data_IF_241588419494
#
_entry.id   IF_241588419494
#
_cell.length_a   1.000
_cell.length_b   1.000
_cell.length_c   1.000
_cell.angle_alpha   90.00
_cell.angle_beta   90.00
_cell.angle_gamma   90.00
#
_symmetry.space_group_name_H-M   'P 1'
#
loop_
_entity.id
_entity.type
_entity.pdbx_description
1 polymer ?
#
# COMPACT_ATOMS: atom_id res chain seq x y z
N UNK A 1 3.31 7.19 -10.45
CA UNK A 1 1.99 7.46 -9.47
C UNK A 1 2.47 7.14 -8.33
N UNK A 2 2.41 7.73 -7.72
CA UNK A 2 2.17 7.76 -6.00
C UNK A 2 1.74 6.61 -5.37
N UNK A 3 2.14 5.92 -4.63
CA UNK A 3 1.72 4.85 -3.89
C UNK A 3 1.24 4.74 -2.20
N UNK A 4 0.55 4.70 -1.65
CA UNK A 4 0.32 4.78 -0.12
C UNK A 4 1.04 3.38 0.28
N UNK A 5 -0.34 2.61 0.22
CA UNK A 5 -0.45 1.08 0.77
C UNK A 5 0.78 0.32 0.33
N UNK A 6 1.45 -0.51 1.65
CA UNK A 6 2.35 -1.38 1.59
C UNK A 6 1.58 -2.69 1.89
N UNK A 7 0.97 -3.69 1.17
CA UNK A 7 0.15 -4.55 1.89
C UNK A 7 0.98 -5.85 1.90
N UNK A 8 0.59 -6.73 3.14
CA UNK A 8 1.58 -7.86 3.46
C UNK A 8 -0.01 -9.01 4.11
N UNK A 9 0.69 -10.23 3.90
CA UNK A 9 0.65 -11.20 4.53
C UNK A 9 -0.12 -11.46 6.07
N UNK A 10 0.72 -10.60 6.76
CA UNK A 10 0.62 -11.01 8.30
C UNK A 10 1.70 -10.00 8.93
N UNK A 11 1.39 -9.55 10.27
CA UNK A 11 2.25 -8.32 10.78
C UNK A 11 4.01 -8.99 11.10
N UNK A 12 3.53 -10.37 10.77
CA UNK A 12 5.36 -11.02 10.92
C UNK A 12 5.77 -10.50 10.28
N UNK A 13 7.43 -10.46 10.76
CA UNK A 13 8.58 -9.92 10.06
C UNK A 13 8.71 -10.24 8.38
N UNK A 14 8.33 -11.29 8.49
CA UNK A 14 9.36 -12.70 7.00
C UNK A 14 8.03 -13.02 6.22
N UNK A 15 7.03 -12.34 6.86
CA UNK A 15 5.59 -12.36 5.89
C UNK A 15 5.84 -12.09 4.80
N UNK A 16 4.72 -12.95 3.66
CA UNK A 16 4.81 -12.37 2.06
C UNK A 16 4.49 -10.88 2.19
N UNK A 17 4.48 -10.21 1.03
CA UNK A 17 4.13 -8.94 0.51
C UNK A 17 3.73 -9.40 -0.77
N UNK A 18 2.38 -8.46 -0.63
CA UNK A 18 1.50 -8.53 -1.72
C UNK A 18 1.58 -7.46 -2.65
N UNK A 19 2.11 -6.07 -2.02
CA UNK A 19 2.92 -4.50 -2.78
C UNK A 19 3.02 -4.21 -1.78
N UNK A 20 4.02 -3.05 -2.35
CA UNK A 20 5.13 -2.20 -2.01
C UNK A 20 4.52 -0.93 -2.38
N UNK A 21 4.90 -0.21 -1.58
CA UNK A 21 4.54 1.16 -1.34
C UNK A 21 5.26 1.83 -2.38
N UNK A 22 4.57 2.95 -2.93
CA UNK A 22 5.79 3.66 -3.50
C UNK A 22 5.34 5.25 -3.63
N UNK A 23 6.28 5.74 -2.61
CA UNK A 23 6.27 7.12 -1.81
C UNK A 23 7.47 7.70 -1.87
N UNK A 24 7.30 9.35 -1.24
CA UNK A 24 8.67 10.12 -0.54
C UNK A 24 9.81 9.18 0.19
N UNK A 25 9.11 8.32 0.86
CA UNK A 25 10.82 7.46 1.55
C UNK A 25 11.25 6.32 0.75
N UNK A 26 10.24 5.54 0.02
CA UNK A 26 10.83 4.78 -0.70
C UNK A 26 11.80 5.34 -2.05
N UNK A 27 11.55 6.80 -2.32
CA UNK A 27 12.20 7.33 -3.25
C UNK A 27 13.77 8.03 -2.82
N UNK A 28 13.74 8.34 -1.67
CA UNK A 28 14.86 8.50 -0.76
C UNK A 28 15.86 7.30 -0.49
N UNK A 29 15.06 6.21 -0.61
CA UNK A 29 15.78 4.88 -0.42
C UNK A 29 16.56 4.55 -1.24
N UNK A 30 15.87 4.40 -2.92
CA UNK A 30 16.56 4.47 -3.84
C UNK A 30 17.24 5.17 -4.03
N UNK A 31 17.77 6.59 -4.10
CA UNK A 31 18.29 7.30 -4.08
C UNK A 31 19.83 6.69 -3.57
N UNK A 32 19.77 6.75 -2.12
CA UNK A 32 20.69 5.94 -1.29
C UNK A 32 21.39 5.27 -1.96
N UNK A 33 20.29 4.12 -2.25
CA UNK A 33 20.92 2.45 -3.11
C UNK A 33 21.88 2.99 -4.27
N UNK A 34 21.37 4.07 -5.20
CA UNK A 34 22.03 4.29 -6.29
C UNK A 34 23.21 4.90 -5.92
N UNK A 35 23.57 5.56 -4.97
CA UNK A 35 24.30 6.31 -4.22
C UNK A 35 25.51 5.09 -4.01
N UNK A 36 25.04 4.31 -3.48
CA UNK A 36 25.78 3.22 -2.66
C UNK A 36 26.65 2.11 -3.64
N UNK A 37 25.46 2.26 -4.86
CA UNK A 37 26.18 1.51 -6.30
C UNK A 37 27.21 2.28 -6.83
N UNK A 38 27.24 3.49 -6.76
CA UNK A 38 28.03 4.38 -7.45
C UNK A 38 29.37 4.66 -6.39
N UNK A 39 29.46 4.22 -5.10
CA UNK A 39 30.99 3.69 -4.31
C UNK A 39 30.85 5.04 -2.96
N UNK A 40 29.71 5.87 -2.92
CA UNK A 40 29.10 6.38 -1.76
C UNK A 40 28.81 5.64 -0.15
N UNK A 41 29.86 5.70 0.75
CA UNK A 41 29.86 5.40 1.98
C UNK A 41 29.23 6.05 2.95
N UNK A 42 28.02 5.49 3.24
CA UNK A 42 27.59 6.01 4.08
C UNK A 42 27.67 5.84 5.74
N UNK A 43 27.41 6.72 6.33
CA UNK A 43 27.74 6.57 8.11
C UNK A 43 26.73 5.80 8.90
N UNK A 44 27.01 5.11 9.80
CA UNK A 44 26.35 4.27 10.62
C UNK A 44 25.54 4.90 11.78
N UNK A 45 24.54 5.49 11.08
CA UNK A 45 23.31 6.43 11.95
C UNK A 45 21.62 5.56 11.49
N UNK A 46 20.98 5.45 12.46
CA UNK A 46 19.86 4.73 12.77
C UNK A 46 18.58 5.76 11.32
N UNK A 47 18.05 5.19 10.47
CA UNK A 47 17.17 6.12 9.69
C UNK A 47 16.01 5.02 9.91
N UNK A 48 15.10 5.91 10.53
CA UNK A 48 13.82 5.68 10.65
C UNK A 48 12.67 6.21 9.67
N UNK A 49 11.81 5.41 8.94
CA UNK A 49 10.30 5.84 7.95
C UNK A 49 9.22 5.04 8.57
N UNK A 50 8.48 6.07 8.23
CA UNK A 50 6.93 5.76 8.37
C UNK A 50 6.45 4.87 7.35
N UNK A 51 5.76 3.61 7.52
CA UNK A 51 5.47 2.77 6.93
C UNK A 51 3.70 2.70 7.15
N UNK A 52 3.03 2.45 6.26
CA UNK A 52 1.37 2.25 6.10
C UNK A 52 1.20 0.63 5.50
N UNK A 53 0.31 0.00 6.45
CA UNK A 53 0.98 -1.37 6.57
C UNK A 53 -0.89 -1.66 6.20
N UNK A 54 -1.40 -2.61 5.03
CA UNK A 54 -2.42 -3.31 4.92
C UNK A 54 -1.90 -4.38 5.44
N UNK A 55 -2.67 -5.23 6.01
CA UNK A 55 -2.87 -6.95 5.71
C UNK A 55 -4.29 -7.56 5.44
N UNK A 56 -3.86 -8.35 4.09
CA UNK A 56 -4.78 -9.33 3.84
C UNK A 56 -4.26 -10.46 3.34
N UNK A 57 -5.13 -11.59 2.86
CA UNK A 57 -4.95 -12.71 2.41
C UNK A 57 -4.16 -12.50 0.68
N UNK A 58 -4.57 -13.43 0.14
CA UNK A 58 -3.98 -13.38 -0.80
C UNK A 58 -5.11 -12.54 -2.14
N UNK A 59 -4.50 -11.29 -2.71
CA UNK A 59 -5.17 -10.51 -3.55
C UNK A 59 -5.95 -10.90 -5.10
N UNK A 60 -6.89 -10.78 -5.57
CA UNK A 60 -7.80 -11.08 -6.51
C UNK A 60 -7.75 -9.80 -7.58
N UNK A 61 -6.68 -10.33 -8.53
CA UNK A 61 -7.17 -9.07 -9.74
C UNK A 61 -8.41 -8.92 -10.08
N UNK A 62 -9.57 -7.81 -10.35
CA UNK A 62 -10.55 -7.86 -10.87
C UNK A 62 -10.38 -6.74 -12.44
N UNK A 63 -9.42 -6.13 -12.72
CA UNK A 63 -9.22 -5.88 -14.22
C UNK A 63 -8.66 -4.06 -14.11
N UNK A 64 -8.60 -3.38 -15.24
CA UNK A 64 -7.98 -2.25 -15.12
C UNK A 64 -9.48 -1.53 -15.43
N UNK A 65 -9.81 0.05 -15.50
CA UNK A 65 -10.80 0.90 -15.51
C UNK A 65 -11.81 0.63 -16.87
N UNK A 66 -11.14 0.41 -18.00
CA UNK A 66 -11.92 -0.13 -19.22
C UNK A 66 -12.52 -1.61 -19.25
N UNK A 67 -12.02 -2.84 -18.57
CA UNK A 67 -13.16 -3.67 -18.35
C UNK A 67 -13.34 -3.63 -16.97
N UNK A 68 -13.41 -2.56 -15.88
CA UNK A 68 -14.41 -2.60 -15.52
C UNK A 68 -15.54 -1.36 -15.35
N UNK A 69 -15.23 -0.57 -15.86
CA UNK A 69 -16.08 0.76 -15.81
C UNK A 69 -16.85 0.53 -17.44
N UNK A 70 -15.95 0.16 -18.34
CA UNK A 70 -16.76 0.12 -19.36
C UNK A 70 -18.34 -0.57 -20.09
N UNK A 71 -18.14 -0.53 -21.17
CA UNK A 71 -19.91 -1.03 -21.62
C UNK A 71 -20.11 -2.06 -21.04
N UNK A 72 -18.72 -3.37 -21.71
CA UNK A 72 -19.21 -4.66 -21.33
C UNK A 72 -18.45 -4.94 -19.99
N UNK A 73 -18.22 -4.13 -18.44
CA UNK A 73 -17.74 -4.41 -17.50
C UNK A 73 -19.22 -4.85 -16.47
N UNK A 74 -19.00 -5.29 -15.36
CA UNK A 74 -19.37 -5.93 -14.27
C UNK A 74 -20.35 -4.73 -14.09
N UNK A 75 -21.27 -3.92 -13.95
CA UNK A 75 -22.22 -2.89 -13.51
C UNK A 75 -22.11 -2.88 -12.18
N UNK A 76 -22.47 -4.21 -11.50
CA UNK A 76 -22.68 -4.15 -10.17
C UNK A 76 -21.30 -4.16 -8.97
N UNK A 77 -20.31 -4.67 -9.68
CA UNK A 77 -18.74 -4.71 -9.22
C UNK A 77 -18.60 -3.41 -9.17
N UNK A 78 -18.81 -2.82 -10.13
CA UNK A 78 -18.17 -1.02 -10.80
C UNK A 78 -18.89 -0.59 -9.66
N UNK A 79 -20.22 -0.38 -9.18
CA UNK A 79 -21.04 -0.07 -8.37
C UNK A 79 -20.22 -0.27 -6.41
N UNK A 80 -19.69 -1.19 -6.46
CA UNK A 80 -19.72 -1.61 -5.26
C UNK A 80 -18.25 -0.93 -4.93
N UNK A 81 -17.05 -0.83 -6.17
CA UNK A 81 -15.87 0.12 -6.07
C UNK A 81 -16.21 1.58 -6.11
N UNK A 82 -17.40 1.68 -6.71
CA UNK A 82 -17.39 3.73 -6.41
C UNK A 82 -17.90 3.27 -4.88
N UNK A 83 -19.09 3.10 -4.36
CA UNK A 83 -19.75 2.82 -2.97
C UNK A 83 -18.41 2.58 -2.13
N UNK A 84 -17.23 1.46 -1.88
CA UNK A 84 -16.19 1.88 -1.35
C UNK A 84 -15.48 2.75 -1.44
N UNK A 85 -15.04 3.21 -2.27
CA UNK A 85 -14.28 5.02 -2.65
C UNK A 85 -15.09 5.92 -1.95
N UNK A 86 -16.53 6.02 -1.81
CA UNK A 86 -17.24 7.41 -1.65
C UNK A 86 -16.81 7.63 -0.40
N UNK A 87 -17.08 6.92 0.92
CA UNK A 87 -16.51 7.95 2.64
C UNK A 87 -15.10 8.62 2.45
N UNK A 88 -14.24 7.91 1.56
CA UNK A 88 -12.68 8.24 1.95
C UNK A 88 -12.62 9.91 1.55
N UNK A 89 -13.66 10.40 0.56
CA UNK A 89 -13.45 11.66 0.43
C UNK A 89 -13.36 12.78 1.55
N UNK A 90 -12.93 14.27 1.09
CA UNK A 90 -13.17 15.17 2.16
C UNK A 90 -14.72 15.34 2.80
N UNK A 91 -14.50 15.82 3.70
CA UNK A 91 -16.18 15.71 4.42
C UNK A 91 -16.66 16.88 4.66
N UNK A 92 -17.42 17.64 4.51
CA UNK A 92 -17.99 18.72 4.67
C UNK A 92 -18.74 18.96 6.19
N UNK A 93 -19.15 18.32 7.01
CA UNK A 93 -19.04 18.59 8.33
C UNK A 93 -18.82 17.32 9.28
N UNK A 94 -19.15 17.02 10.83
CA UNK A 94 -18.57 16.51 11.50
C UNK A 94 -19.44 15.50 11.58
N UNK A 95 -21.21 15.62 11.60
CA UNK A 95 -21.95 14.57 11.35
C UNK A 95 -21.79 13.34 9.97
N UNK A 96 -21.07 13.81 8.71
CA UNK A 96 -20.60 12.86 8.04
C UNK A 96 -19.39 12.49 8.00
N UNK A 97 -18.60 12.98 8.29
CA UNK A 97 -17.50 12.32 8.94
C UNK A 97 -17.58 11.36 9.83
N UNK A 98 -18.58 11.14 10.90
CA UNK A 98 -18.73 9.83 12.07
C UNK A 98 -19.46 8.57 11.08
N UNK A 99 -20.29 9.48 10.35
CA UNK A 99 -20.84 8.52 9.70
C UNK A 99 -19.93 7.73 8.68
N UNK A 100 -19.28 8.64 7.60
CA UNK A 100 -18.27 8.01 6.38
C UNK A 100 -17.18 7.38 7.55
N UNK A 101 -16.54 7.52 8.45
CA UNK A 101 -16.13 6.30 9.50
C UNK A 101 -16.41 5.12 9.65
N UNK A 102 -17.87 5.40 9.88
CA UNK A 102 -18.78 3.89 10.55
C UNK A 102 -18.52 2.76 9.23
N UNK A 103 -18.81 3.91 7.93
CA UNK A 103 -19.02 2.61 6.60
C UNK A 103 -17.37 2.52 6.17
N UNK A 104 -16.21 2.90 6.79
CA UNK A 104 -15.09 2.31 6.37
C UNK A 104 -14.68 0.65 7.12
N UNK A 105 -14.96 1.44 8.26
CA UNK A 105 -14.86 0.60 9.54
C UNK A 105 -16.14 -0.87 9.31
N UNK A 106 -16.93 -0.66 8.85
CA UNK A 106 -17.86 -1.96 7.98
C UNK A 106 -17.21 -2.41 7.52
N UNK A 107 -17.14 -1.61 6.14
CA UNK A 107 -16.17 -2.51 4.72
C UNK A 107 -15.29 -3.06 5.52
N UNK A 108 -14.11 -1.93 5.88
CA UNK A 108 -13.12 -2.85 5.88
C UNK A 108 -12.76 -4.18 7.26
N UNK A 109 -13.17 -3.89 7.96
CA UNK A 109 -13.02 -4.25 9.29
C UNK A 109 -14.61 -5.87 9.59
N UNK A 110 -15.38 -5.14 9.06
CA UNK A 110 -16.41 -6.03 9.69
C UNK A 110 -17.04 -7.53 8.20
N UNK A 111 -16.93 -6.45 6.95
CA UNK A 111 -17.11 -7.34 5.54
C UNK A 111 -15.95 -7.67 5.04
N UNK A 112 -14.54 -7.55 6.10
CA UNK A 112 -13.44 -7.74 5.00
C UNK A 112 -12.89 -7.24 3.90
N UNK A 113 -13.68 -6.35 3.50
CA UNK A 113 -13.42 -5.83 1.85
C UNK A 113 -12.22 -4.28 1.88
N UNK A 114 -11.37 -4.52 0.87
CA UNK A 114 -10.80 -3.87 0.74
C UNK A 114 -10.24 -3.15 -0.70
N UNK A 115 -10.81 -2.57 -1.82
CA UNK A 115 -10.08 -2.39 -3.14
C UNK A 115 -8.86 -1.46 -3.03
N UNK A 116 -7.88 -1.46 -3.90
CA UNK A 116 -6.84 -1.38 -3.84
C UNK A 116 -6.60 -0.62 -5.63
N UNK A 117 -6.36 0.40 -5.66
CA UNK A 117 -5.79 0.61 -7.08
C UNK A 117 -4.27 0.45 -7.18
N UNK A 118 -3.72 -0.16 -7.91
CA UNK A 118 -2.26 -0.44 -8.00
C UNK A 118 -1.72 -0.52 -9.74
N UNK A 119 -0.89 0.09 -9.63
CA UNK A 119 -0.67 -0.45 -11.53
C UNK A 119 -1.50 0.06 -12.46
N UNK A 120 -2.89 0.57 -12.45
CA UNK A 120 -3.60 1.25 -13.18
C UNK A 120 -4.54 -0.46 -13.20
N UNK A 121 -4.62 -1.36 -12.01
CA UNK A 121 -5.31 -2.01 -11.83
C UNK A 121 -6.31 -1.85 -10.56
N UNK A 122 -7.10 -2.78 -10.67
CA UNK A 122 -8.48 -2.53 -9.20
C UNK A 122 -7.87 -4.00 -8.73
N UNK A 123 -7.83 -4.47 -7.57
CA UNK A 123 -7.22 -5.33 -6.81
C UNK A 123 -8.43 -5.68 -5.55
N UNK A 124 -9.04 -6.69 -5.68
CA UNK A 124 -9.72 -6.96 -4.22
C UNK A 124 -8.77 -7.47 -3.01
N UNK A 125 -8.81 -6.94 -1.99
CA UNK A 125 -8.00 -7.58 -0.44
C UNK A 125 -9.25 -8.07 0.41
N UNK A 126 -8.84 -9.39 0.79
CA UNK A 126 -9.07 -9.60 1.71
C UNK A 126 -8.70 -9.75 2.97
N UNK A 127 -9.12 -8.81 3.57
CA UNK A 127 -8.28 -8.38 4.72
C UNK A 127 -8.15 -8.82 5.65
N UNK A 128 -6.58 -9.25 6.66
CA UNK A 128 -7.00 -9.65 7.76
C UNK A 128 -6.66 -8.71 8.66
N UNK A 129 -6.46 -9.47 10.67
CA UNK A 129 -6.83 -8.67 11.50
C UNK A 129 -4.58 -8.81 11.42
N UNK A 130 -3.85 -7.31 11.96
CA UNK A 130 -5.06 -6.37 12.41
C UNK A 130 -5.38 -5.21 11.84
N UNK A 131 -5.94 -5.55 10.62
CA UNK A 131 -6.15 -5.11 9.25
C UNK A 131 -5.04 -3.71 8.70
N UNK A 132 -4.56 -2.93 9.34
CA UNK A 132 -3.84 -2.17 9.23
C UNK A 132 -2.70 -1.10 10.39
N UNK A 133 -1.71 -1.38 9.96
CA UNK A 133 -0.75 -1.17 11.23
C UNK A 133 -0.28 0.39 10.23
N UNK A 134 -0.09 1.28 11.18
CA UNK A 134 1.10 2.88 11.18
C UNK A 134 2.22 2.21 11.63
N UNK A 135 3.83 2.65 11.31
CA UNK A 135 5.27 2.41 12.24
C UNK A 135 5.86 3.36 11.88
N UNK A 136 6.56 3.28 12.75
CA UNK A 136 8.05 4.00 12.23
C UNK A 136 9.01 3.14 12.81
N UNK A 137 9.55 2.61 11.39
CA UNK A 137 10.16 1.27 11.41
C UNK A 137 11.69 1.47 10.87
N UNK A 138 12.99 0.98 11.73
CA UNK A 138 14.12 0.93 10.80
C UNK A 138 14.47 0.74 9.43
N UNK A 139 14.82 1.45 8.81
CA UNK A 139 15.23 1.01 7.19
C UNK A 139 17.08 1.26 7.31
N UNK A 140 18.06 0.18 7.60
CA UNK A 140 19.46 0.70 7.59
C UNK A 140 19.84 1.29 6.41
N UNK A 141 20.48 2.55 6.33
CA UNK A 141 21.08 2.76 5.50
C UNK A 141 22.27 1.42 4.17
N UNK A 142 21.74 1.55 3.07
CA UNK A 142 22.66 0.71 2.36
C UNK A 142 24.56 0.77 2.97
N UNK A 143 25.20 -0.58 2.82
CA UNK A 143 26.53 -0.78 2.83
C UNK A 143 27.11 -0.48 1.23
N UNK A 144 28.21 -0.37 0.94
CA UNK A 144 29.02 -0.44 -0.42
C UNK A 144 29.46 -1.70 -0.56
N UNK A 145 29.25 -2.44 0.23
CA UNK A 145 29.86 -3.69 0.36
C UNK A 145 29.44 -4.80 -0.77
N UNK A 146 28.25 -4.82 -1.68
CA UNK A 146 28.02 -5.67 -2.23
C UNK A 146 28.38 -5.30 -3.79
N UNK A 147 29.21 -4.56 -4.49
CA UNK A 147 29.91 -4.92 -5.65
C UNK A 147 31.08 -5.61 -5.86
N UNK A 148 32.06 -6.61 -5.26
CA UNK A 148 32.74 -6.83 -5.73
C UNK A 148 32.50 -7.20 -7.24
N UNK A 149 33.40 -6.50 -8.11
CA UNK A 149 33.15 -6.74 -9.22
C UNK A 149 34.69 -7.83 -8.96
N UNK A 150 34.57 -9.05 -9.64
CA UNK A 150 35.43 -10.20 -9.69
C UNK A 150 35.87 -9.92 -10.60
N UNK A 151 37.38 -10.19 -10.73
CA UNK A 151 38.25 -9.87 -11.91
C UNK A 151 38.13 -10.37 -12.95
#
# INVERSE_FOLDING_TARGET
YYETWRVKSSPEKNSRVWFEAYECSKFVQRAYQKLAELGAVFKKIQTNYTTITLFSGEPVCLGNETTLFGPLGNKSLALAIRNFYLPFKPYHSVKEFFFNLLKILEEVVLDHRFYLFYNLEYWFLPMKYPYMKIAYEEISLPNSNTTKFDP
#
